data_IF_890607098768
#
_entry.id   IF_890607098768
#
_cell.length_a   1.000
_cell.length_b   1.000
_cell.length_c   1.000
_cell.angle_alpha   90.00
_cell.angle_beta   90.00
_cell.angle_gamma   90.00
#
_symmetry.space_group_name_H-M   'P 1'
#
loop_
_entity.id
_entity.type
_entity.pdbx_description
1 polymer ?
#
# COMPACT_ATOMS: atom_id res chain seq x y z
N UNK A 1 6.62 26.30 45.73
CA UNK A 1 6.81 25.89 44.14
C UNK A 1 7.79 24.87 43.47
N UNK A 2 8.75 24.19 44.20
CA UNK A 2 9.35 23.21 43.93
C UNK A 2 8.66 21.91 44.50
N UNK A 3 7.26 21.89 44.85
CA UNK A 3 6.74 20.72 45.55
C UNK A 3 5.51 20.70 43.75
N UNK A 4 5.14 21.59 43.75
CA UNK A 4 4.17 21.69 42.46
C UNK A 4 4.62 21.60 41.23
N UNK A 5 6.22 21.99 40.80
CA UNK A 5 7.02 21.64 39.53
C UNK A 5 6.97 20.10 39.41
N UNK A 6 7.07 19.69 41.06
CA UNK A 6 7.51 17.93 40.53
C UNK A 6 6.07 17.04 40.27
N UNK A 7 4.88 17.34 40.73
CA UNK A 7 4.14 17.08 40.44
C UNK A 7 3.65 16.66 39.27
N UNK A 8 3.63 18.46 38.64
CA UNK A 8 3.58 18.01 36.94
C UNK A 8 4.32 17.55 36.24
N UNK A 9 5.79 17.49 36.48
CA UNK A 9 6.67 16.83 35.92
C UNK A 9 6.04 14.96 36.16
N UNK A 10 5.67 14.49 37.34
CA UNK A 10 5.62 13.28 36.96
C UNK A 10 3.90 12.80 36.33
N UNK A 11 2.98 13.85 35.85
CA UNK A 11 1.65 14.18 35.39
C UNK A 11 2.01 14.04 33.99
N UNK A 12 2.83 14.58 33.98
CA UNK A 12 3.01 14.80 32.28
C UNK A 12 4.15 13.75 31.51
N UNK A 13 4.60 13.13 32.68
CA UNK A 13 5.49 11.88 31.95
C UNK A 13 4.39 10.15 31.90
N UNK A 14 3.53 10.50 32.80
CA UNK A 14 2.22 9.33 32.50
C UNK A 14 1.44 9.46 31.16
N UNK A 15 1.07 10.91 30.59
CA UNK A 15 0.79 11.14 29.63
C UNK A 15 1.43 10.63 28.83
N UNK A 16 2.57 10.82 28.44
CA UNK A 16 3.45 10.57 27.72
C UNK A 16 4.08 9.09 27.04
N UNK A 17 3.62 7.99 28.17
CA UNK A 17 4.13 6.69 27.97
C UNK A 17 2.96 5.92 27.06
N UNK A 18 1.47 6.38 26.83
CA UNK A 18 0.74 5.40 26.41
C UNK A 18 1.23 5.19 24.65
N UNK A 19 2.05 4.39 24.29
CA UNK A 19 2.13 4.04 22.85
C UNK A 19 0.97 3.09 22.70
N UNK A 20 0.38 2.87 21.87
CA UNK A 20 -0.66 2.37 21.68
C UNK A 20 -0.45 1.70 20.53
N UNK A 21 0.25 0.29 20.37
CA UNK A 21 0.52 -0.09 19.26
C UNK A 21 -0.31 -0.31 17.70
N UNK A 22 -0.55 -0.57 16.51
CA UNK A 22 -1.14 -0.54 15.78
C UNK A 22 -1.69 -1.96 15.78
N UNK A 23 -2.30 -2.42 15.74
CA UNK A 23 -2.99 -3.77 15.56
C UNK A 23 -2.73 -4.47 14.32
N UNK A 24 -1.97 -5.63 14.82
CA UNK A 24 -1.32 -6.41 13.69
C UNK A 24 -1.77 -6.98 12.36
N UNK A 25 -1.25 -6.19 11.30
CA UNK A 25 -1.75 -6.82 9.89
C UNK A 25 -2.15 -8.46 10.11
N UNK A 26 -3.47 -8.43 9.51
CA UNK A 26 -3.16 -10.30 9.30
C UNK A 26 -2.07 -10.83 8.46
N UNK A 27 -1.68 -11.78 8.50
CA UNK A 27 -0.35 -12.44 8.00
C UNK A 27 -0.77 -12.54 6.26
N UNK A 28 0.11 -11.67 6.09
CA UNK A 28 -0.02 -11.49 4.18
C UNK A 28 -0.11 -13.35 3.98
N UNK A 29 -0.84 -13.77 3.25
CA UNK A 29 -1.34 -14.51 1.88
C UNK A 29 -0.35 -14.65 1.38
N UNK A 30 0.82 -15.78 1.55
CA UNK A 30 2.11 -15.75 0.54
C UNK A 30 1.58 -15.02 -1.49
N UNK A 31 1.93 -14.30 -1.32
CA UNK A 31 2.09 -13.41 -2.78
C UNK A 31 1.88 -14.52 -4.19
N UNK A 32 2.33 -15.62 -3.55
CA UNK A 32 2.10 -17.05 -4.71
C UNK A 32 0.58 -17.46 -4.78
N UNK A 33 0.30 -17.35 -3.47
CA UNK A 33 -1.53 -17.71 -3.02
C UNK A 33 -2.15 -16.63 -3.83
N UNK A 34 -1.77 -15.84 -4.11
CA UNK A 34 -2.33 -14.65 -4.58
C UNK A 34 -2.53 -14.18 -5.55
N UNK A 35 -3.64 -13.89 -6.52
CA UNK A 35 -3.72 -13.35 -7.77
C UNK A 35 -5.02 -13.80 -8.87
N UNK A 36 -5.06 -13.23 -9.73
CA UNK A 36 -6.65 -13.49 -11.00
C UNK A 36 -5.84 -13.75 -12.11
N UNK A 37 -6.77 -14.53 -12.91
CA UNK A 37 -6.73 -15.04 -13.95
C UNK A 37 -7.61 -14.35 -15.10
N UNK A 38 -6.90 -13.34 -15.80
CA UNK A 38 -7.81 -12.39 -17.03
C UNK A 38 -7.66 -12.88 -18.67
N UNK A 39 -8.54 -14.00 -18.74
CA UNK A 39 -8.50 -14.44 -20.36
C UNK A 39 -8.65 -13.48 -21.01
N UNK A 40 -7.81 -13.65 -22.20
CA UNK A 40 -8.01 -12.36 -23.63
C UNK A 40 -8.61 -12.64 -24.68
N UNK A 41 -9.10 -12.06 -25.42
CA UNK A 41 -9.02 -12.37 -27.03
C UNK A 41 -7.95 -11.73 -27.88
N UNK A 42 -6.85 -12.62 -27.85
CA UNK A 42 -6.06 -11.83 -29.19
C UNK A 42 -4.58 -12.24 -28.10
N UNK A 43 -3.46 -11.99 -29.18
CA UNK A 43 -1.77 -12.23 -28.62
C UNK A 43 -1.49 -11.07 -27.81
N UNK A 44 -0.44 -11.05 -27.17
CA UNK A 44 0.30 -10.30 -26.70
C UNK A 44 1.50 -9.68 -27.49
N UNK A 45 1.54 -8.84 -28.19
CA UNK A 45 2.64 -8.96 -29.40
C UNK A 45 4.00 -7.49 -28.66
N UNK A 46 3.66 -6.45 -27.78
CA UNK A 46 4.22 -5.82 -27.98
C UNK A 46 3.82 -4.81 -26.22
N UNK A 47 4.90 -4.91 -25.06
CA UNK A 47 4.40 -4.34 -24.00
C UNK A 47 4.45 -2.86 -23.93
N UNK A 48 4.88 -2.15 -24.95
CA UNK A 48 5.00 -0.15 -25.27
C UNK A 48 3.40 -0.41 -25.76
N UNK A 49 2.60 0.75 -24.93
CA UNK A 49 1.35 1.42 -25.17
C UNK A 49 1.28 1.81 -26.54
N UNK A 50 2.49 2.68 -26.34
CA UNK A 50 2.70 3.52 -27.64
C UNK A 50 2.68 2.99 -29.29
N UNK A 51 3.09 2.01 -29.19
CA UNK A 51 3.41 0.86 -30.15
C UNK A 51 2.37 -0.52 -30.58
N UNK A 52 1.09 -0.30 -29.58
CA UNK A 52 0.31 -1.18 -29.66
C UNK A 52 -0.69 -0.84 -30.43
N UNK A 53 -1.42 -1.38 -31.82
CA UNK A 53 -2.86 -1.09 -31.99
C UNK A 53 -4.29 -2.09 -31.55
N UNK A 54 -3.95 -2.55 -30.70
CA UNK A 54 -4.43 -3.89 -29.70
C UNK A 54 -5.02 -3.02 -28.46
N UNK A 55 -6.52 -2.91 -28.44
CA UNK A 55 -6.62 -2.40 -27.20
C UNK A 55 -7.08 -3.88 -25.74
N UNK A 56 -6.29 -4.66 -25.78
CA UNK A 56 -5.61 -5.90 -24.89
C UNK A 56 -4.57 -4.62 -24.33
N UNK A 57 -2.98 -3.99 -25.04
CA UNK A 57 -2.29 -3.51 -24.37
C UNK A 57 -2.25 -2.34 -24.51
N UNK A 58 -3.27 -1.58 -25.08
CA UNK A 58 -3.61 0.18 -24.56
C UNK A 58 -4.36 -0.15 -23.23
N UNK A 59 -5.36 -0.91 -23.28
CA UNK A 59 -6.48 -0.71 -21.60
C UNK A 59 -6.34 -1.48 -21.22
N UNK A 60 -6.22 -2.53 -20.59
CA UNK A 60 -5.43 -3.67 -19.82
C UNK A 60 -4.35 -3.68 -18.97
N UNK A 61 -3.63 -3.70 -20.39
CA UNK A 61 -1.93 -3.80 -19.76
C UNK A 61 -1.45 -2.70 -19.50
N UNK A 62 -1.53 -1.39 -20.53
CA UNK A 62 -1.28 -0.65 -19.87
C UNK A 62 -1.43 0.10 -18.33
N UNK A 63 -2.50 0.22 -18.19
CA UNK A 63 -2.80 0.40 -16.69
C UNK A 63 -2.59 0.08 -15.57
N UNK A 64 -1.78 -1.12 -15.54
CA UNK A 64 -0.96 -2.26 -14.98
C UNK A 64 0.30 -2.04 -14.95
N UNK A 65 0.90 -1.56 -16.10
CA UNK A 65 2.05 -1.34 -15.94
C UNK A 65 2.96 0.11 -15.95
N UNK A 66 1.82 1.07 -16.23
CA UNK A 66 2.36 2.37 -16.63
C UNK A 66 1.63 3.49 -16.01
N UNK A 67 1.38 4.29 -15.13
CA UNK A 67 0.90 5.45 -14.80
C UNK A 67 1.11 6.45 -15.65
N UNK A 68 -0.18 7.47 -15.63
CA UNK A 68 -0.67 8.61 -16.50
C UNK A 68 -0.29 9.99 -15.54
N UNK A 69 0.43 10.95 -16.01
CA UNK A 69 0.21 12.33 -15.49
C UNK A 69 -1.15 13.24 -15.57
#
# INVERSE_FOLDING_TARGET
MRQVLSSLLVIAGLVSGQAIAAPESPPHADIRDSGFVYCVSGQVNTFNPSKASSGLIVDTLAAQFYDRL
#
